data_IF_637271089625
#
_entry.id   IF_637271089625
#
_cell.length_a   1.000
_cell.length_b   1.000
_cell.length_c   1.000
_cell.angle_alpha   90.00
_cell.angle_beta   90.00
_cell.angle_gamma   90.00
#
_symmetry.space_group_name_H-M   'P 1'
#
loop_
_entity.id
_entity.type
_entity.pdbx_description
1 polymer ?
#
# COMPACT_ATOMS: atom_id res chain seq x y z
N UNK A 1 -12.31 0.77 21.38
CA UNK A 1 -12.28 -0.41 20.79
C UNK A 1 -13.45 -1.00 20.80
N UNK A 2 -14.06 -0.44 19.70
CA UNK A 2 -15.11 -0.94 18.98
C UNK A 2 -14.87 -2.15 17.88
N UNK A 3 -13.94 -3.00 17.63
CA UNK A 3 -13.51 -3.64 16.97
C UNK A 3 -14.25 -4.04 15.59
N UNK A 4 -13.68 -4.51 14.71
CA UNK A 4 -13.99 -4.83 13.43
C UNK A 4 -15.05 -5.87 13.00
N UNK A 5 -15.94 -6.12 13.94
CA UNK A 5 -16.40 -7.56 14.37
C UNK A 5 -17.79 -7.63 13.53
N UNK A 6 -18.12 -6.06 13.23
CA UNK A 6 -19.18 -6.14 11.79
C UNK A 6 -18.47 -6.30 10.64
N UNK A 7 -17.82 -7.13 10.11
CA UNK A 7 -17.20 -7.34 8.67
C UNK A 7 -18.34 -7.47 7.65
N UNK A 8 -19.37 -7.43 8.37
CA UNK A 8 -21.15 -7.89 7.53
C UNK A 8 -21.87 -7.38 8.43
N UNK A 9 -22.82 -6.15 7.39
CA UNK A 9 -23.91 -5.99 8.23
C UNK A 9 -25.13 -7.26 8.31
N UNK A 10 -25.96 -7.31 9.89
CA UNK A 10 -26.82 -8.30 9.86
C UNK A 10 -27.69 -8.21 8.68
N UNK A 11 -28.36 -9.64 8.37
CA UNK A 11 -29.70 -9.40 7.15
C UNK A 11 -30.68 -9.65 7.71
N UNK A 12 -31.39 -10.30 8.99
CA UNK A 12 -32.50 -10.73 9.70
C UNK A 12 -33.22 -9.58 9.97
N UNK A 13 -33.61 -8.66 8.92
CA UNK A 13 -34.16 -7.37 8.87
C UNK A 13 -35.33 -7.57 7.90
N UNK A 14 -36.20 -6.69 7.99
CA UNK A 14 -37.47 -6.54 7.29
C UNK A 14 -36.71 -6.76 5.54
N UNK A 15 -37.79 -7.19 4.96
CA UNK A 15 -37.17 -7.88 3.85
C UNK A 15 -36.70 -6.82 2.46
N UNK A 16 -37.16 -5.16 2.68
CA UNK A 16 -36.27 -3.92 1.61
C UNK A 16 -34.95 -4.20 2.94
N UNK A 17 -34.75 -3.96 3.95
CA UNK A 17 -33.60 -3.42 4.73
C UNK A 17 -32.76 -4.64 4.26
N UNK A 18 -33.16 -5.81 4.60
CA UNK A 18 -32.27 -6.89 4.26
C UNK A 18 -31.75 -6.85 3.12
N UNK A 19 -32.43 -6.92 1.91
CA UNK A 19 -32.06 -6.77 0.80
C UNK A 19 -30.73 -5.62 0.88
N UNK A 20 -31.26 -3.55 1.24
CA UNK A 20 -29.86 -3.25 0.99
C UNK A 20 -28.90 -3.59 2.19
N UNK A 21 -29.00 -4.23 3.08
CA UNK A 21 -27.71 -5.05 3.78
C UNK A 21 -27.18 -5.89 3.01
N UNK A 22 -27.33 -6.64 2.29
CA UNK A 22 -27.37 -7.91 1.57
C UNK A 22 -26.04 -7.13 0.29
N UNK A 23 -27.09 -6.06 -0.23
CA UNK A 23 -25.95 -4.78 -1.34
C UNK A 23 -24.99 -4.44 -0.85
N UNK A 24 -25.26 -3.34 0.00
CA UNK A 24 -24.07 -3.23 0.84
C UNK A 24 -22.96 -4.50 1.17
N UNK A 25 -22.98 -4.79 1.88
CA UNK A 25 -22.17 -6.51 2.83
C UNK A 25 -21.62 -6.77 0.87
N UNK A 26 -21.74 -6.74 -0.42
CA UNK A 26 -21.22 -6.78 -1.57
C UNK A 26 -20.39 -5.86 -2.04
N UNK A 27 -21.02 -4.60 -1.73
CA UNK A 27 -19.69 -3.21 -1.95
C UNK A 27 -18.39 -3.58 -0.95
N UNK A 28 -18.76 -3.65 0.35
CA UNK A 28 -17.60 -3.81 1.40
C UNK A 28 -16.88 -4.95 1.21
N UNK A 29 -17.21 -6.17 0.86
CA UNK A 29 -16.01 -6.87 0.13
C UNK A 29 -15.42 -7.09 -1.25
N UNK A 30 -16.47 -6.05 -1.82
CA UNK A 30 -15.67 -5.78 -3.70
C UNK A 30 -14.20 -4.93 -2.85
N UNK A 31 -15.02 -3.65 -2.39
CA UNK A 31 -14.01 -2.87 -1.76
C UNK A 31 -12.57 -3.32 -0.86
N UNK A 32 -12.77 -4.37 -0.02
CA UNK A 32 -11.73 -5.01 0.94
C UNK A 32 -11.08 -6.02 -0.01
N UNK A 33 -11.38 -6.48 -1.08
CA UNK A 33 -10.78 -7.30 -2.27
C UNK A 33 -9.95 -6.24 -2.89
N UNK A 34 -10.56 -4.90 -3.32
CA UNK A 34 -9.21 -3.88 -4.11
C UNK A 34 -8.50 -3.26 -3.31
N UNK A 35 -8.66 -3.15 -1.82
CA UNK A 35 -7.26 -2.80 -1.02
C UNK A 35 -6.13 -3.92 -1.20
N UNK A 36 -7.12 -5.03 -0.37
CA UNK A 36 -5.93 -6.29 -0.78
C UNK A 36 -4.92 -6.13 -2.30
N UNK A 37 -5.60 -6.36 -3.14
CA UNK A 37 -4.65 -6.14 -4.26
C UNK A 37 -3.63 -4.61 -4.15
N UNK A 38 -4.31 -3.63 -3.89
CA UNK A 38 -3.54 -2.77 -3.72
C UNK A 38 -2.46 -2.42 -3.14
N UNK A 39 -2.86 -3.28 -2.05
CA UNK A 39 -1.48 -3.56 -1.52
C UNK A 39 -0.39 -4.98 -1.47
N UNK A 40 -0.87 -5.55 -2.37
CA UNK A 40 -0.01 -6.62 -3.05
C UNK A 40 0.61 -5.64 -3.93
N UNK A 41 0.18 -5.22 -4.74
CA UNK A 41 0.81 -4.47 -5.82
C UNK A 41 1.64 -3.16 -5.29
N UNK A 42 1.17 -2.56 -4.18
CA UNK A 42 2.50 -1.65 -3.41
C UNK A 42 3.63 -2.65 -3.26
N UNK A 43 3.38 -3.97 -2.48
CA UNK A 43 4.73 -4.76 -1.97
C UNK A 43 5.55 -4.85 -2.98
N UNK A 44 4.64 -5.38 -4.18
CA UNK A 44 5.71 -5.93 -5.23
C UNK A 44 6.43 -4.88 -5.62
N UNK A 45 5.87 -3.29 -5.89
CA UNK A 45 6.47 -2.31 -6.98
C UNK A 45 7.78 -1.60 -5.67
N UNK A 46 7.64 -1.86 -4.62
CA UNK A 46 8.32 -2.20 -3.58
C UNK A 46 9.64 -2.77 -3.95
N UNK A 47 9.40 -3.96 -4.10
CA UNK A 47 10.25 -4.46 -4.26
C UNK A 47 11.64 -4.84 -5.77
N UNK A 48 10.11 -4.31 -6.88
CA UNK A 48 10.73 -4.23 -7.91
C UNK A 48 11.71 -2.46 -7.90
N UNK A 49 11.45 -1.68 -7.40
CA UNK A 49 11.99 -0.73 -7.33
C UNK A 49 13.70 -0.71 -6.31
N UNK A 50 13.69 -1.75 -5.00
CA UNK A 50 15.07 -2.08 -4.62
C UNK A 50 15.99 -2.42 -5.25
N UNK A 51 15.79 -3.27 -6.08
CA UNK A 51 16.85 -4.22 -7.01
C UNK A 51 17.51 -2.80 -7.30
N UNK A 52 17.04 -2.00 -8.68
CA UNK A 52 17.50 -1.53 -9.66
C UNK A 52 17.64 0.05 -8.47
N UNK A 53 17.69 0.65 -7.51
CA UNK A 53 18.43 1.57 -6.59
C UNK A 53 19.09 1.31 -6.17
N UNK A 54 19.12 -0.33 -5.75
CA UNK A 54 20.64 -0.65 -5.18
C UNK A 54 21.66 -0.86 -6.42
N UNK A 55 21.46 -1.17 -7.39
CA UNK A 55 22.37 -1.28 -8.53
C UNK A 55 22.70 0.04 -8.70
N UNK A 56 22.14 0.73 -8.93
CA UNK A 56 22.45 2.33 -9.51
C UNK A 56 23.86 2.88 -8.27
N UNK A 57 23.03 2.53 -6.99
CA UNK A 57 23.79 2.96 -5.93
C UNK A 57 25.66 2.07 -5.95
N UNK A 58 25.48 1.10 -6.13
CA UNK A 58 26.69 -0.02 -6.25
C UNK A 58 27.35 0.84 -7.75
N UNK A 59 26.62 1.31 -8.91
CA UNK A 59 27.24 1.64 -10.05
C UNK A 59 27.82 3.16 -9.59
N UNK A 60 27.31 3.96 -8.60
CA UNK A 60 27.35 5.68 -8.40
C UNK A 60 29.04 5.10 -7.41
N UNK A 61 29.67 4.12 -6.92
CA UNK A 61 31.10 3.99 -6.71
C UNK A 61 31.97 4.41 -8.03
N UNK A 62 31.59 3.92 -8.65
CA UNK A 62 32.63 4.23 -9.99
C UNK A 62 32.88 5.97 -10.02
N UNK A 63 31.99 6.55 -9.95
CA UNK A 63 31.87 8.29 -9.74
C UNK A 63 33.29 8.57 -9.11
N UNK A 64 34.06 9.88 -9.35
CA UNK A 64 34.41 10.93 -8.63
C UNK A 64 33.25 11.27 -7.43
N UNK A 65 34.41 11.54 -6.11
CA UNK A 65 33.89 11.52 -4.97
C UNK A 65 32.24 12.73 -4.64
N UNK A 66 32.94 14.03 -5.59
CA UNK A 66 31.67 14.91 -5.50
C UNK A 66 30.32 14.25 -6.29
N UNK A 67 30.56 14.18 -6.92
CA UNK A 67 29.38 13.41 -8.31
C UNK A 67 28.90 12.08 -7.37
N UNK A 68 29.42 11.04 -7.09
CA UNK A 68 29.04 10.01 -6.16
C UNK A 68 28.31 10.67 -4.57
N UNK A 69 28.89 11.73 -4.24
CA UNK A 69 27.98 11.77 -3.18
C UNK A 69 27.12 12.34 -3.50
N UNK A 70 26.24 13.33 -4.53
CA UNK A 70 25.56 13.82 -4.95
C UNK A 70 24.39 12.92 -5.16
N UNK A 71 25.03 11.91 -6.08
CA UNK A 71 23.91 10.69 -6.85
C UNK A 71 23.44 9.50 -5.89
N UNK A 72 24.41 9.45 -4.86
CA UNK A 72 23.85 8.48 -3.35
C UNK A 72 23.44 9.63 -2.86
N UNK A 73 23.13 10.72 -2.27
CA UNK A 73 22.26 11.60 -1.71
C UNK A 73 20.47 11.44 -2.79
N UNK A 74 20.68 11.51 -3.93
CA UNK A 74 19.08 11.55 -4.45
C UNK A 74 18.68 10.08 -4.74
N UNK A 75 19.72 9.46 -4.66
CA UNK A 75 19.19 7.39 -4.48
C UNK A 75 18.61 7.43 -2.98
N UNK A 76 19.24 7.56 -2.06
CA UNK A 76 18.46 8.39 -0.69
C UNK A 76 16.94 8.57 -0.78
N UNK A 77 17.06 10.02 -1.39
CA UNK A 77 15.23 10.84 -1.23
C UNK A 77 15.01 9.78 -1.94
N UNK A 78 14.85 9.05 -3.07
CA UNK A 78 14.00 8.01 -4.07
C UNK A 78 13.64 6.76 -2.68
N UNK A 79 14.45 6.04 -2.44
CA UNK A 79 14.29 4.95 -1.38
C UNK A 79 13.30 5.58 0.03
N UNK A 80 13.72 6.63 0.30
CA UNK A 80 12.72 7.15 1.25
C UNK A 80 11.46 7.36 0.99
N UNK A 81 11.39 8.32 -0.34
CA UNK A 81 10.08 8.95 -1.06
C UNK A 81 8.99 7.51 -0.93
N UNK A 82 9.50 6.50 -1.66
CA UNK A 82 9.32 4.82 -2.25
C UNK A 82 8.68 4.71 -0.53
N UNK A 83 9.71 4.37 0.15
CA UNK A 83 8.94 3.96 1.30
C UNK A 83 7.65 4.73 1.97
N UNK A 84 7.66 5.77 2.28
CA UNK A 84 7.35 6.72 2.86
C UNK A 84 5.49 6.33 2.20
N UNK A 85 5.13 6.46 0.87
CA UNK A 85 3.82 6.10 0.01
C UNK A 85 3.66 4.77 0.26
N UNK A 86 4.77 3.81 0.49
CA UNK A 86 3.85 2.28 0.16
C UNK A 86 3.70 2.31 1.76
N UNK A 87 4.17 2.99 2.91
CA UNK A 87 3.63 2.86 4.21
C UNK A 87 2.74 3.36 4.46
N UNK A 88 2.26 4.64 3.95
CA UNK A 88 1.21 5.17 3.38
C UNK A 88 -0.28 4.50 3.09
N UNK A 89 0.56 3.81 2.04
CA UNK A 89 -0.49 2.79 0.79
C UNK A 89 -1.11 1.85 1.44
N UNK A 90 -0.15 1.05 2.53
CA UNK A 90 -0.56 0.01 3.27
C UNK A 90 -1.41 0.10 4.80
N UNK A 91 -1.19 1.38 5.43
CA UNK A 91 -2.22 1.84 6.26
C UNK A 91 -3.47 2.46 6.50
N UNK A 92 -3.62 2.67 4.78
CA UNK A 92 -5.28 3.70 4.73
C UNK A 92 -6.06 2.40 4.50
N UNK A 93 -5.59 1.14 4.85
CA UNK A 93 -6.80 0.16 4.67
C UNK A 93 -6.90 -0.45 6.57
N UNK A 94 -5.49 -0.55 6.94
CA UNK A 94 -5.52 -0.41 9.08
C UNK A 94 -6.24 1.13 9.84
N UNK A 95 -7.41 1.90 8.96
CA UNK A 95 -8.34 2.63 9.74
C UNK A 95 -8.67 1.81 10.77
N UNK A 96 -8.87 2.26 12.08
CA UNK A 96 -9.46 1.48 13.30
C UNK A 96 -11.05 1.44 13.27
#
# INVERSE_FOLDING_TARGET
>A
MENGDAERLGTRLPAELGRLAGAMNAVLERDRRRLERARHAAGNLAHALKTPVSVLTTLADGFPEDSRRRLKGELTRIDDAVRHHLARASAAGDGP
#
